data_IF_150306507719
#
_entry.id   IF_150306507719
#
_cell.length_a   1.000
_cell.length_b   1.000
_cell.length_c   1.000
_cell.angle_alpha   90.00
_cell.angle_beta   90.00
_cell.angle_gamma   90.00
#
_symmetry.space_group_name_H-M   'P 1'
#
loop_
_entity.id
_entity.type
_entity.pdbx_description
1 polymer ?
#
# COMPACT_ATOMS: atom_id res chain seq x y z
N UNK A 1 -20.11 24.85 -55.42
CA UNK A 1 -18.09 24.52 -54.91
C UNK A 1 -17.60 24.57 -53.32
N UNK A 2 -18.00 24.32 -52.91
CA UNK A 2 -17.93 25.57 -51.15
C UNK A 2 -18.30 24.78 -49.68
N UNK A 3 -18.68 23.51 -50.16
CA UNK A 3 -19.42 23.20 -48.42
C UNK A 3 -18.63 21.53 -48.20
N UNK A 4 -17.88 21.25 -48.99
CA UNK A 4 -17.03 19.90 -48.66
C UNK A 4 -15.49 20.16 -48.05
N UNK A 5 -15.12 21.34 -48.27
CA UNK A 5 -13.99 21.69 -47.73
C UNK A 5 -14.12 21.95 -45.76
N UNK A 6 -15.79 22.43 -45.74
CA UNK A 6 -15.47 22.97 -44.33
C UNK A 6 -15.26 21.71 -43.50
N UNK A 7 -16.20 20.25 -44.05
CA UNK A 7 -16.73 19.43 -43.23
C UNK A 7 -14.98 18.87 -42.57
N UNK A 8 -14.13 18.88 -43.71
CA UNK A 8 -12.83 18.08 -43.20
C UNK A 8 -12.13 18.85 -42.41
N UNK A 9 -12.53 20.14 -42.06
CA UNK A 9 -11.58 20.97 -41.13
C UNK A 9 -12.03 20.54 -39.45
N UNK A 10 -13.04 19.93 -39.43
CA UNK A 10 -13.91 19.91 -38.45
C UNK A 10 -13.90 18.70 -37.94
N UNK A 11 -13.41 17.63 -38.70
CA UNK A 11 -13.04 16.24 -38.34
C UNK A 11 -11.40 15.87 -37.97
N UNK A 12 -10.48 17.24 -38.50
CA UNK A 12 -9.27 17.01 -38.05
C UNK A 12 -9.11 17.42 -36.69
N UNK A 13 -10.08 18.31 -36.03
CA UNK A 13 -9.67 18.83 -34.69
C UNK A 13 -10.37 18.17 -33.54
N UNK A 14 -10.83 16.75 -33.57
CA UNK A 14 -11.17 15.77 -33.01
C UNK A 14 -10.21 14.78 -32.55
N UNK A 15 -9.50 14.36 -33.57
CA UNK A 15 -8.17 14.13 -32.98
C UNK A 15 -7.10 14.87 -32.74
N UNK A 16 -7.41 15.59 -31.86
CA UNK A 16 -6.41 15.89 -30.94
C UNK A 16 -6.79 15.19 -29.57
N UNK A 17 -5.96 14.21 -29.00
CA UNK A 17 -5.88 13.28 -28.39
C UNK A 17 -6.32 14.16 -27.08
N UNK A 18 -7.49 14.12 -26.66
CA UNK A 18 -7.72 14.76 -25.24
C UNK A 18 -6.94 14.08 -24.62
N UNK A 19 -6.28 13.70 -24.35
CA UNK A 19 -5.09 13.67 -22.94
C UNK A 19 -5.72 14.16 -21.80
N UNK A 20 -6.98 13.22 -21.25
CA UNK A 20 -7.79 13.88 -20.37
C UNK A 20 -7.11 13.98 -19.33
N UNK A 21 -7.05 15.46 -18.79
CA UNK A 21 -6.74 16.17 -17.93
C UNK A 21 -6.57 15.85 -16.15
N UNK A 22 -6.01 14.46 -16.70
CA UNK A 22 -5.82 13.67 -15.23
C UNK A 22 -4.50 13.81 -14.77
N UNK A 23 -4.61 14.64 -14.06
CA UNK A 23 -3.46 15.00 -13.35
C UNK A 23 -2.96 13.78 -12.29
N UNK A 24 -1.66 13.23 -12.76
CA UNK A 24 -1.19 11.58 -11.76
C UNK A 24 -1.22 12.13 -10.03
N UNK A 25 -0.47 13.07 -10.13
CA UNK A 25 -0.11 13.41 -8.69
C UNK A 25 -1.12 14.12 -7.84
N UNK A 26 -2.16 15.04 -8.36
CA UNK A 26 -2.84 16.00 -7.65
C UNK A 26 -4.00 15.09 -6.56
N UNK A 27 -3.96 15.54 -5.64
CA UNK A 27 -5.10 14.57 -4.65
C UNK A 27 -5.44 15.92 -3.72
N UNK A 28 -7.22 15.51 -3.50
CA UNK A 28 -7.75 16.37 -2.43
C UNK A 28 -7.18 17.08 -0.96
N UNK A 29 -6.19 16.25 -0.80
CA UNK A 29 -5.33 15.87 0.38
C UNK A 29 -4.47 17.50 0.58
N UNK A 30 -4.35 17.82 -0.97
CA UNK A 30 -2.88 19.04 -0.69
C UNK A 30 -4.12 20.28 -0.74
N UNK A 31 -3.23 21.45 0.05
CA UNK A 31 -3.67 22.66 -0.30
C UNK A 31 -2.74 23.09 -0.80
N UNK A 32 -2.71 24.88 -1.51
CA UNK A 32 -1.71 25.07 -2.35
C UNK A 32 -0.85 26.23 -1.15
N UNK A 33 -0.55 25.86 0.35
CA UNK A 33 0.28 26.43 1.33
C UNK A 33 1.02 24.98 1.30
N UNK A 34 0.92 23.85 1.29
CA UNK A 34 1.70 22.86 1.94
C UNK A 34 3.34 23.21 1.39
N UNK A 35 3.95 22.51 2.48
CA UNK A 35 5.47 22.08 1.89
C UNK A 35 5.43 20.45 1.61
N UNK A 36 5.36 19.97 0.27
CA UNK A 36 5.25 19.01 0.02
C UNK A 36 6.25 18.12 -0.15
N UNK A 37 7.50 17.19 -0.53
CA UNK A 37 8.01 16.40 -1.06
C UNK A 37 7.88 15.41 -1.86
N UNK A 38 8.35 15.36 -3.24
CA UNK A 38 7.94 13.81 -3.83
C UNK A 38 9.21 12.90 -4.10
N UNK A 39 8.85 11.67 -3.96
CA UNK A 39 9.69 10.89 -3.95
C UNK A 39 9.73 9.95 -4.84
N UNK A 40 10.37 9.56 -5.90
CA UNK A 40 10.65 8.54 -6.60
C UNK A 40 11.29 7.35 -5.90
N UNK A 41 10.69 6.27 -5.92
CA UNK A 41 12.03 4.85 -5.62
C UNK A 41 11.19 3.89 -5.61
N UNK A 42 12.23 2.93 -6.00
CA UNK A 42 11.87 1.00 -6.23
C UNK A 42 11.45 1.03 -4.39
N UNK A 43 11.19 -0.61 -4.92
CA UNK A 43 10.32 -0.82 -3.41
C UNK A 43 11.23 -1.65 -2.39
N UNK A 44 11.81 -2.19 -1.50
CA UNK A 44 12.14 -2.63 -0.35
C UNK A 44 12.52 -4.02 -0.75
N UNK A 45 11.48 -4.86 -1.21
CA UNK A 45 11.43 -6.07 -1.67
C UNK A 45 12.00 -6.47 -2.98
N UNK A 46 12.61 -5.60 -3.57
CA UNK A 46 12.98 -5.69 -5.15
C UNK A 46 15.09 -5.77 -4.77
N UNK A 47 15.05 -6.78 -4.45
CA UNK A 47 16.40 -7.21 -4.22
C UNK A 47 17.47 -6.89 -5.25
N UNK A 48 16.77 -6.98 -6.36
CA UNK A 48 17.77 -6.76 -7.77
C UNK A 48 17.76 -4.99 -7.84
N UNK A 49 17.01 -4.41 -7.31
CA UNK A 49 17.38 -2.96 -7.42
C UNK A 49 16.58 -2.28 -9.00
N UNK A 50 15.95 -3.42 -9.24
CA UNK A 50 15.29 -3.16 -11.09
C UNK A 50 15.39 -1.38 -11.27
N UNK A 51 14.92 -1.17 -10.89
CA UNK A 51 14.54 0.69 -11.04
C UNK A 51 15.29 1.53 -10.32
N UNK A 52 16.30 1.42 -9.63
CA UNK A 52 16.98 2.05 -8.48
C UNK A 52 17.42 3.51 -9.47
N UNK A 53 17.52 3.21 -11.49
CA UNK A 53 17.95 4.45 -11.98
C UNK A 53 17.23 5.18 -12.01
N UNK A 54 16.02 5.44 -11.90
CA UNK A 54 14.41 5.99 -11.46
C UNK A 54 14.31 6.76 -10.40
N UNK A 55 15.49 6.41 -9.30
CA UNK A 55 15.31 7.55 -7.78
C UNK A 55 15.42 8.70 -7.86
N UNK A 56 14.15 9.30 -7.43
CA UNK A 56 14.43 10.72 -7.29
C UNK A 56 13.85 11.22 -5.92
N UNK A 57 14.38 12.48 -5.55
CA UNK A 57 13.78 13.41 -4.81
C UNK A 57 13.73 14.88 -4.77
N UNK A 58 12.72 15.31 -4.40
CA UNK A 58 12.38 16.82 -4.96
C UNK A 58 11.82 17.11 -3.65
N UNK A 59 11.98 18.65 -3.37
CA UNK A 59 11.96 19.25 -2.26
C UNK A 59 11.48 20.60 -2.50
N UNK A 60 11.80 21.52 -3.71
CA UNK A 60 11.62 22.42 -3.91
C UNK A 60 9.98 22.80 -4.37
N UNK A 61 9.49 23.75 -3.15
CA UNK A 61 8.17 23.63 -3.79
C UNK A 61 7.73 24.04 -5.30
N UNK A 62 8.58 25.17 -5.51
CA UNK A 62 7.70 25.50 -6.78
C UNK A 62 7.82 24.30 -7.95
N UNK A 63 8.90 23.62 -8.13
CA UNK A 63 9.15 22.64 -8.73
C UNK A 63 7.99 20.97 -8.68
N UNK A 64 7.82 21.10 -7.16
CA UNK A 64 6.55 20.33 -6.84
C UNK A 64 5.30 21.02 -7.30
N UNK A 65 5.02 21.93 -7.11
CA UNK A 65 4.12 22.51 -7.49
C UNK A 65 3.62 21.89 -9.09
N UNK A 66 4.91 22.67 -10.09
CA UNK A 66 4.71 22.12 -11.25
C UNK A 66 4.41 20.49 -11.53
N UNK A 67 4.88 20.20 -11.04
CA UNK A 67 4.96 18.46 -11.22
C UNK A 67 3.61 18.11 -10.91
N UNK A 68 2.90 18.33 -10.18
CA UNK A 68 1.25 18.17 -9.54
C UNK A 68 0.36 18.52 -11.11
N UNK A 69 1.22 20.08 -11.22
CA UNK A 69 -0.02 20.20 -12.63
C UNK A 69 0.52 19.62 -13.71
N UNK A 70 1.55 19.53 -13.87
CA UNK A 70 1.72 18.78 -15.36
C UNK A 70 1.80 17.71 -15.82
N UNK A 71 2.46 16.16 -14.46
CA UNK A 71 2.34 15.21 -14.60
C UNK A 71 0.68 14.20 -14.80
N UNK A 72 0.65 13.83 -16.34
CA UNK A 72 -0.35 13.44 -16.35
C UNK A 72 -0.37 11.80 -16.80
N UNK A 73 -1.54 11.12 -16.69
CA UNK A 73 -1.73 9.84 -17.24
C UNK A 73 -2.72 9.82 -18.37
N UNK A 74 -2.90 8.87 -19.04
CA UNK A 74 -3.59 8.75 -20.30
C UNK A 74 -4.88 7.27 -20.38
N UNK A 75 -5.13 7.29 -21.59
CA UNK A 75 -6.38 6.27 -21.53
C UNK A 75 -5.99 4.95 -20.12
N UNK A 76 -7.04 4.50 -19.96
CA UNK A 76 -7.07 3.38 -19.38
C UNK A 76 -6.82 2.14 -19.94
N UNK A 77 -5.85 1.15 -19.62
CA UNK A 77 -5.08 -0.03 -20.06
C UNK A 77 -5.47 -1.36 -18.92
N UNK A 78 -5.32 -2.18 -19.50
CA UNK A 78 -5.63 -3.69 -18.95
C UNK A 78 -4.95 -3.59 -17.52
N UNK A 79 -5.59 -4.33 -16.32
CA UNK A 79 -4.84 -4.36 -15.62
C UNK A 79 -3.76 -4.93 -15.42
N UNK A 80 -2.45 -4.58 -15.44
CA UNK A 80 -1.63 -5.52 -15.39
C UNK A 80 -0.26 -4.93 -14.92
N UNK A 81 -0.19 -6.06 -13.90
CA UNK A 81 1.07 -5.42 -12.63
C UNK A 81 2.16 -6.22 -12.41
N UNK A 82 3.36 -5.38 -12.78
CA UNK A 82 4.79 -5.93 -12.52
C UNK A 82 4.91 -5.96 -11.14
N UNK A 83 5.83 -7.02 -10.88
CA UNK A 83 6.11 -7.57 -9.44
C UNK A 83 7.43 -6.22 -8.97
N UNK A 84 8.03 -5.90 -9.16
CA UNK A 84 8.91 -4.75 -8.79
C UNK A 84 8.32 -3.08 -9.22
N UNK A 85 6.90 -3.31 -8.83
CA UNK A 85 6.87 -1.81 -8.95
C UNK A 85 7.63 -0.36 -8.48
N UNK A 86 7.45 0.43 -9.30
CA UNK A 86 8.49 1.73 -8.86
C UNK A 86 7.50 2.87 -8.25
N UNK A 87 7.13 3.66 -7.55
CA UNK A 87 6.75 4.25 -6.13
C UNK A 87 7.13 5.65 -6.58
N UNK A 88 6.06 6.54 -6.56
CA UNK A 88 6.04 8.35 -6.46
C UNK A 88 5.34 8.74 -5.68
N UNK A 89 5.64 8.96 -4.57
CA UNK A 89 5.39 9.27 -2.89
C UNK A 89 4.91 10.41 -2.73
N UNK A 90 4.05 11.09 -2.25
CA UNK A 90 3.96 12.54 -1.74
C UNK A 90 3.62 12.65 -0.41
N UNK A 91 4.60 13.55 -0.17
CA UNK A 91 4.40 13.29 1.29
C UNK A 91 4.52 15.10 1.91
N UNK A 92 3.81 15.33 2.65
CA UNK A 92 3.70 16.35 3.66
C UNK A 92 4.08 16.41 4.83
N UNK A 93 5.09 17.10 5.77
CA UNK A 93 5.00 16.87 6.80
C UNK A 93 5.55 15.93 7.38
N UNK A 94 6.34 15.25 6.57
CA UNK A 94 6.36 13.17 6.36
C UNK A 94 5.50 12.31 6.53
N UNK A 95 4.15 13.02 6.08
CA UNK A 95 2.64 11.72 6.18
C UNK A 95 2.81 11.54 4.91
N UNK A 96 2.33 10.59 4.80
CA UNK A 96 1.82 10.02 3.43
C UNK A 96 0.60 10.58 2.54
N UNK A 97 0.47 11.43 1.66
CA UNK A 97 -1.02 12.01 1.06
C UNK A 97 -0.88 11.54 0.20
N UNK A 98 -0.46 11.13 -1.01
CA UNK A 98 -0.90 10.37 -2.27
C UNK A 98 0.70 9.39 -2.32
N UNK A 99 0.17 7.95 -3.09
CA UNK A 99 1.18 7.30 -3.22
C UNK A 99 0.61 6.42 -4.83
N UNK A 100 1.90 6.73 -5.61
CA UNK A 100 1.05 6.28 -6.94
C UNK A 100 2.28 5.08 -7.62
N UNK A 101 1.69 3.88 -7.76
CA UNK A 101 2.47 3.16 -8.47
C UNK A 101 2.84 2.98 -10.19
N UNK A 102 3.60 3.13 -10.15
CA UNK A 102 4.37 2.68 -11.27
C UNK A 102 4.99 1.18 -12.15
N UNK A 103 4.32 1.04 -13.02
CA UNK A 103 4.99 -0.42 -13.26
C UNK A 103 5.66 0.02 -14.89
N UNK A 104 6.93 0.47 -14.69
CA UNK A 104 7.64 0.75 -15.78
C UNK A 104 7.92 0.01 -17.00
N UNK A 105 8.29 -1.33 -17.02
CA UNK A 105 8.52 -1.86 -18.17
C UNK A 105 7.34 -2.18 -18.87
N UNK A 106 6.05 -2.28 -18.00
CA UNK A 106 4.39 -1.65 -18.70
C UNK A 106 4.29 -0.43 -19.15
N UNK A 107 5.12 0.99 -18.73
CA UNK A 107 4.73 1.94 -18.96
C UNK A 107 3.30 2.40 -18.38
N UNK A 108 2.68 1.93 -17.68
CA UNK A 108 1.37 1.96 -16.68
C UNK A 108 1.98 2.87 -15.43
N UNK A 109 1.05 4.03 -15.00
CA UNK A 109 0.47 4.03 -13.71
C UNK A 109 -0.62 3.48 -13.32
N UNK A 110 -0.85 3.18 -11.73
CA UNK A 110 -1.78 2.47 -11.08
C UNK A 110 -2.02 3.25 -10.07
N UNK A 111 -3.40 3.76 -10.57
CA UNK A 111 -4.37 4.86 -9.70
C UNK A 111 -5.49 4.48 -9.69
N UNK A 112 -6.14 4.84 -7.95
CA UNK A 112 -7.60 4.36 -7.99
C UNK A 112 -8.32 2.56 -8.34
N UNK A 113 -6.96 1.79 -8.11
CA UNK A 113 -7.85 0.58 -8.54
C UNK A 113 -7.30 0.39 -10.00
N UNK A 114 -7.01 1.02 -11.18
CA UNK A 114 -7.04 1.05 -12.29
C UNK A 114 -5.71 1.42 -12.88
N UNK A 115 -5.19 0.63 -14.24
CA UNK A 115 -3.91 1.24 -14.75
C UNK A 115 -4.42 2.05 -16.31
N UNK A 116 -3.40 3.16 -16.02
CA UNK A 116 -2.90 3.87 -17.15
C UNK A 116 -2.52 3.93 -17.45
N UNK A 117 -2.18 4.63 -19.60
CA UNK A 117 -0.58 4.43 -19.69
C UNK A 117 0.20 5.55 -19.01
N UNK A 118 1.46 6.09 -19.08
CA UNK A 118 2.30 6.79 -18.35
C UNK A 118 3.63 6.95 -18.98
N UNK A 119 4.16 8.20 -19.30
CA UNK A 119 5.28 8.36 -20.13
C UNK A 119 6.23 8.47 -19.30
N UNK A 120 7.31 7.08 -18.81
CA UNK A 120 7.99 6.74 -18.19
C UNK A 120 9.53 7.45 -18.17
N UNK A 121 9.46 7.79 -19.41
CA UNK A 121 10.31 8.93 -19.55
C UNK A 121 10.64 10.29 -18.74
N UNK A 122 9.34 10.31 -18.26
CA UNK A 122 9.35 11.72 -16.77
C UNK A 122 10.43 11.11 -16.00
N UNK A 123 10.18 9.75 -15.36
CA UNK A 123 11.28 9.51 -14.13
C UNK A 123 12.84 9.52 -14.44
N UNK A 124 12.79 9.15 -15.50
CA UNK A 124 14.47 9.37 -16.21
C UNK A 124 14.95 11.07 -15.75
N UNK A 125 14.10 11.78 -16.47
CA UNK A 125 14.43 13.17 -16.59
C UNK A 125 14.09 13.47 -15.19
N UNK A 126 13.52 13.14 -14.35
CA UNK A 126 13.54 13.19 -13.05
C UNK A 126 14.63 12.69 -11.78
N UNK A 127 15.13 11.71 -12.33
CA UNK A 127 15.89 11.14 -11.46
C UNK A 127 17.98 11.58 -12.08
N UNK A 128 17.62 11.88 -13.28
CA UNK A 128 19.05 12.63 -13.25
C UNK A 128 19.07 13.87 -12.88
N UNK A 129 18.13 14.47 -12.81
CA UNK A 129 18.06 16.09 -11.88
C UNK A 129 18.37 16.14 -10.57
N UNK A 130 17.29 15.18 -10.21
CA UNK A 130 17.22 15.15 -8.30
C UNK A 130 17.29 14.01 -8.02
N UNK A 131 18.55 13.24 -8.14
CA UNK A 131 18.91 12.06 -7.95
C UNK A 131 18.94 11.34 -6.23
N UNK A 132 18.30 10.48 -5.88
CA UNK A 132 18.15 9.60 -4.39
C UNK A 132 18.92 8.58 -4.80
N UNK A 133 19.90 8.39 -3.67
CA UNK A 133 20.25 7.30 -3.30
C UNK A 133 19.90 7.10 -1.85
N UNK A 134 19.48 5.89 -1.39
CA UNK A 134 18.30 6.01 0.10
C UNK A 134 18.92 4.65 0.34
N UNK A 135 18.93 4.41 1.70
CA UNK A 135 18.80 2.89 2.64
C UNK A 135 17.10 2.99 3.55
N UNK A 136 17.04 1.64 3.93
CA UNK A 136 15.95 1.30 4.59
C UNK A 136 16.68 0.44 5.04
N UNK A 137 16.06 0.10 6.95
CA UNK A 137 15.88 -0.49 8.29
C UNK A 137 14.18 -0.80 8.67
N UNK A 138 14.77 -2.25 9.84
CA UNK A 138 13.30 -2.37 10.61
C UNK A 138 13.63 -1.84 12.13
N UNK A 139 12.52 -1.52 12.47
CA UNK A 139 12.70 -1.10 13.92
C UNK A 139 11.74 -2.24 14.70
N UNK A 140 11.76 -2.69 15.64
CA UNK A 140 10.70 -3.52 16.18
C UNK A 140 9.91 -1.99 17.58
N UNK A 141 8.93 -2.17 17.26
CA UNK A 141 8.48 -1.43 18.79
C UNK A 141 7.83 -2.04 19.51
N UNK A 142 7.34 -1.81 20.85
CA UNK A 142 6.20 -2.66 21.70
C UNK A 142 4.97 -2.14 21.90
N UNK A 143 4.66 -0.81 21.16
CA UNK A 143 3.55 -0.49 21.45
C UNK A 143 3.66 0.92 20.81
N UNK A 144 2.36 1.54 20.15
CA UNK A 144 1.95 2.77 19.60
C UNK A 144 2.72 4.27 19.96
N UNK A 145 2.51 4.05 21.57
CA UNK A 145 2.89 5.18 22.07
C UNK A 145 4.78 5.31 22.00
N UNK A 146 5.28 3.97 22.00
CA UNK A 146 7.01 4.53 21.85
C UNK A 146 7.19 4.84 20.28
N UNK A 147 6.40 3.67 19.54
CA UNK A 147 6.71 4.30 18.48
C UNK A 147 6.47 6.06 17.79
N UNK A 148 5.41 6.40 18.18
CA UNK A 148 4.97 7.94 17.99
C UNK A 148 5.89 8.49 18.26
N UNK A 149 6.61 7.77 19.84
CA UNK A 149 7.67 9.10 20.32
C UNK A 149 9.21 9.19 19.49
N UNK A 150 9.84 7.98 18.85
CA UNK A 150 10.35 7.46 18.09
C UNK A 150 9.87 8.35 16.81
N UNK A 151 9.01 8.11 16.46
CA UNK A 151 8.47 9.43 14.65
C UNK A 151 8.66 10.30 15.02
N UNK A 152 8.62 11.33 15.59
CA UNK A 152 8.29 12.56 16.09
C UNK A 152 9.89 13.28 16.17
N UNK A 153 10.97 12.26 16.57
CA UNK A 153 12.36 12.56 16.96
C UNK A 153 13.24 12.17 15.49
N UNK A 154 12.50 10.89 14.96
CA UNK A 154 13.52 10.93 13.65
C UNK A 154 13.07 11.09 11.92
N UNK A 155 11.75 12.30 12.34
CA UNK A 155 10.80 12.73 10.96
C UNK A 155 11.52 14.35 11.32
N UNK A 156 12.05 14.53 12.29
CA UNK A 156 13.26 16.24 12.27
C UNK A 156 14.33 15.74 11.47
N UNK A 157 14.79 14.59 11.33
CA UNK A 157 16.03 14.58 10.87
C UNK A 157 15.98 14.62 9.60
N UNK A 158 16.97 15.52 9.04
CA UNK A 158 17.00 15.92 7.68
C UNK A 158 17.60 14.89 6.71
N UNK A 159 17.59 13.73 7.21
CA UNK A 159 18.37 12.62 6.08
C UNK A 159 16.99 11.29 5.61
N UNK A 160 16.06 11.64 6.90
CA UNK A 160 14.86 11.09 6.75
C UNK A 160 13.93 11.36 5.64
N UNK A 161 13.58 10.30 4.97
CA UNK A 161 12.66 10.32 3.56
C UNK A 161 11.36 9.97 4.04
N UNK A 162 10.58 8.59 5.03
CA UNK A 162 9.78 8.78 5.55
C UNK A 162 9.46 7.59 6.34
N UNK A 163 8.40 7.03 7.67
CA UNK A 163 8.56 6.32 8.12
C UNK A 163 7.39 5.45 8.00
N UNK A 164 7.22 4.09 7.53
CA UNK A 164 6.45 3.09 7.22
C UNK A 164 5.96 2.52 8.65
N UNK A 165 4.19 3.20 8.79
CA UNK A 165 4.53 2.76 10.36
C UNK A 165 3.92 1.49 10.63
N UNK A 166 3.85 1.20 11.69
CA UNK A 166 3.16 -0.14 11.94
C UNK A 166 2.02 -0.45 12.06
N UNK A 167 1.55 -1.59 12.04
CA UNK A 167 0.14 -1.52 12.14
C UNK A 167 -0.57 -1.92 13.93
N UNK A 168 -0.91 -1.48 14.66
CA UNK A 168 -1.24 -1.55 15.74
C UNK A 168 -2.74 -1.78 16.10
N UNK A 169 -3.54 -2.79 15.22
CA UNK A 169 -4.32 -3.23 15.20
C UNK A 169 -4.82 -4.87 16.65
N UNK A 170 -4.19 -5.38 16.36
CA UNK A 170 -4.08 -6.65 17.53
C UNK A 170 -2.72 -6.87 18.18
N UNK A 171 -3.02 -7.58 19.47
CA UNK A 171 -2.01 -7.80 20.35
C UNK A 171 -0.93 -8.83 19.83
N UNK A 172 -2.07 -9.86 19.24
CA UNK A 172 -1.29 -11.00 18.37
C UNK A 172 -2.56 -11.54 17.87
N UNK A 173 -2.08 -13.47 17.77
CA UNK A 173 -2.32 -14.13 17.20
C UNK A 173 -2.17 -15.51 18.04
N UNK A 174 -3.78 -16.23 17.73
CA UNK A 174 -3.29 -17.87 17.63
C UNK A 174 -4.22 -18.53 16.62
N UNK A 175 -4.22 -19.59 16.50
CA UNK A 175 -5.05 -20.79 15.86
C UNK A 175 -6.01 -21.83 16.54
N UNK A 176 -7.07 -21.95 15.42
CA UNK A 176 -8.24 -22.75 16.09
C UNK A 176 -7.83 -24.26 14.59
N UNK A 177 -8.02 -24.72 15.25
CA UNK A 177 -8.28 -26.33 14.44
C UNK A 177 -9.26 -26.87 14.46
N UNK A 178 -10.27 -27.14 13.22
CA UNK A 178 -11.48 -27.45 13.50
C UNK A 178 -11.48 -28.76 12.62
N UNK A 179 -12.12 -30.22 12.63
CA UNK A 179 -12.11 -31.43 11.93
C UNK A 179 -13.35 -30.59 10.84
N UNK A 180 -13.33 -30.85 9.82
CA UNK A 180 -13.79 -31.03 8.22
C UNK A 180 -15.38 -31.99 9.00
N UNK A 181 -16.50 -31.22 9.01
CA UNK A 181 -18.11 -32.46 9.25
C UNK A 181 -19.42 -31.34 9.09
N UNK A 182 -20.17 -31.91 8.82
CA UNK A 182 -21.50 -31.13 8.53
C UNK A 182 -22.10 -30.00 8.92
N UNK A 183 -20.94 -29.62 10.26
CA UNK A 183 -21.14 -28.27 11.09
C UNK A 183 -20.07 -27.47 10.51
N UNK A 184 -18.98 -27.72 10.21
CA UNK A 184 -17.65 -27.05 9.81
C UNK A 184 -17.41 -27.82 8.40
N UNK A 185 -18.28 -27.42 7.15
CA UNK A 185 -18.25 -27.62 5.87
C UNK A 185 -16.74 -26.65 5.72
N UNK A 186 -16.82 -25.51 5.73
CA UNK A 186 -16.21 -24.77 5.08
C UNK A 186 -15.42 -23.19 6.10
N UNK A 187 -14.32 -22.44 5.79
CA UNK A 187 -13.95 -21.74 6.70
C UNK A 187 -15.07 -20.58 7.17
N UNK A 188 -16.02 -20.44 6.21
CA UNK A 188 -17.42 -18.67 6.36
C UNK A 188 -18.24 -20.03 7.89
N UNK A 189 -18.25 -21.09 8.14
CA UNK A 189 -19.37 -21.41 8.89
C UNK A 189 -18.43 -21.61 9.90
N UNK A 190 -17.25 -21.49 10.00
CA UNK A 190 -16.42 -21.54 10.99
C UNK A 190 -16.71 -20.20 11.76
N UNK A 191 -16.39 -19.23 10.61
CA UNK A 191 -16.37 -17.79 11.20
C UNK A 191 -17.76 -17.47 11.58
N UNK A 192 -19.22 -17.86 11.14
CA UNK A 192 -20.20 -17.35 11.38
C UNK A 192 -20.61 -18.50 13.32
N UNK A 193 -19.70 -19.31 13.49
CA UNK A 193 -20.18 -20.23 14.55
C UNK A 193 -19.22 -19.74 15.74
N UNK A 194 -17.94 -18.64 15.37
CA UNK A 194 -16.66 -18.68 16.45
C UNK A 194 -17.22 -16.65 16.61
N UNK A 195 -17.66 -15.92 15.28
CA UNK A 195 -17.99 -14.69 16.09
C UNK A 195 -18.76 -14.26 17.27
N UNK A 196 -19.71 -14.66 16.97
CA UNK A 196 -20.98 -13.95 17.91
C UNK A 196 -20.48 -14.71 19.78
N UNK A 197 -19.57 -15.63 19.77
CA UNK A 197 -18.40 -15.97 20.79
C UNK A 197 -17.50 -14.61 21.21
N UNK A 198 -16.58 -14.64 20.50
CA UNK A 198 -15.57 -13.68 20.06
C UNK A 198 -16.14 -11.96 20.48
N UNK A 199 -16.91 -11.63 19.90
CA UNK A 199 -17.68 -10.61 20.08
C UNK A 199 -17.96 -10.27 21.39
N UNK A 200 -18.42 -11.26 22.59
CA UNK A 200 -19.00 -11.44 23.66
C UNK A 200 -17.69 -10.91 24.35
N UNK A 201 -16.33 -11.36 23.93
CA UNK A 201 -15.37 -11.97 24.75
C UNK A 201 -14.76 -10.62 24.67
N UNK A 202 -14.46 -9.72 23.23
CA UNK A 202 -13.84 -9.04 23.10
C UNK A 202 -14.40 -7.65 23.60
N UNK A 203 -15.53 -7.16 23.39
CA UNK A 203 -16.26 -6.37 23.98
C UNK A 203 -15.65 -5.12 23.72
N UNK A 204 -16.32 -5.20 22.48
CA UNK A 204 -15.75 -4.08 21.12
C UNK A 204 -14.47 -3.65 20.93
N UNK A 205 -13.39 -4.50 21.28
CA UNK A 205 -12.00 -4.26 20.57
C UNK A 205 -11.97 -5.01 19.65
N UNK A 206 -11.32 -4.49 18.57
CA UNK A 206 -11.16 -5.17 17.41
C UNK A 206 -10.86 -6.49 17.30
N UNK A 207 -11.00 -7.50 16.58
CA UNK A 207 -10.19 -8.52 15.85
C UNK A 207 -10.58 -9.32 14.62
N UNK A 208 -10.37 -10.65 13.91
CA UNK A 208 -10.50 -10.39 12.73
C UNK A 208 -10.19 -12.27 13.15
N UNK A 209 -11.35 -12.71 11.82
CA UNK A 209 -10.99 -14.26 12.38
C UNK A 209 -10.44 -14.86 10.19
N UNK A 210 -9.95 -15.50 9.99
CA UNK A 210 -9.39 -15.52 8.79
C UNK A 210 -8.69 -17.44 8.63
N UNK A 211 -8.83 -17.37 7.44
CA UNK A 211 -8.42 -18.78 7.10
C UNK A 211 -7.50 -18.08 5.53
N UNK A 212 -6.01 -19.10 5.79
CA UNK A 212 -4.82 -18.90 5.36
C UNK A 212 -4.63 -20.23 4.18
N UNK A 213 -4.75 -19.96 3.07
CA UNK A 213 -4.32 -21.08 2.42
C UNK A 213 -3.20 -21.27 2.25
N UNK A 214 -2.33 -21.66 3.06
CA UNK A 214 -1.26 -21.77 3.24
C UNK A 214 -0.65 -23.55 2.88
N UNK A 215 0.44 -23.27 2.30
CA UNK A 215 1.05 -25.10 2.54
C UNK A 215 0.63 -26.31 3.49
N UNK A 216 0.63 -25.63 4.99
CA UNK A 216 -0.21 -26.89 5.95
C UNK A 216 -1.82 -27.19 5.30
N UNK A 217 -2.07 -25.73 5.51
CA UNK A 217 -4.11 -26.25 4.96
C UNK A 217 -4.26 -26.81 3.81
N UNK A 218 -3.44 -26.77 2.80
CA UNK A 218 -3.40 -27.32 1.09
C UNK A 218 -3.46 -29.11 1.35
N UNK A 219 -2.16 -29.00 2.17
CA UNK A 219 -2.03 -30.30 2.84
C UNK A 219 -3.09 -31.34 3.38
N UNK A 220 -3.67 -30.73 4.37
CA UNK A 220 -4.39 -31.14 5.55
C UNK A 220 -6.00 -31.13 5.38
N UNK A 221 -6.66 -31.74 4.32
CA UNK A 221 -7.98 -31.28 3.61
C UNK A 221 -9.35 -31.74 4.66
N UNK A 222 -8.81 -32.65 5.49
CA UNK A 222 -9.95 -33.29 6.52
C UNK A 222 -10.13 -32.02 7.19
N UNK A 223 -9.33 -30.95 7.96
CA UNK A 223 -9.79 -30.01 8.50
C UNK A 223 -9.58 -28.54 8.42
N UNK A 224 -10.05 -27.88 9.12
CA UNK A 224 -9.88 -26.30 8.60
C UNK A 224 -8.92 -25.58 9.84
N UNK A 225 -8.11 -24.68 9.39
CA UNK A 225 -7.13 -23.83 10.36
C UNK A 225 -7.32 -22.54 10.22
N UNK A 226 -8.17 -22.07 11.41
CA UNK A 226 -8.33 -20.40 11.35
C UNK A 226 -7.61 -20.03 12.10
N UNK A 227 -6.79 -18.56 12.01
CA UNK A 227 -6.37 -17.85 12.25
C UNK A 227 -7.26 -16.93 13.18
N UNK A 228 -6.83 -16.18 14.42
CA UNK A 228 -7.95 -15.60 14.92
C UNK A 228 -6.47 -14.33 15.87
N UNK A 229 -7.06 -13.21 14.95
CA UNK A 229 -6.38 -11.82 15.04
C UNK A 229 -6.87 -11.07 16.76
N UNK A 230 -6.77 -10.75 17.79
CA UNK A 230 -7.24 -9.71 18.41
C UNK A 230 -6.18 -9.39 19.85
N UNK A 231 -6.88 -9.51 20.99
CA UNK A 231 -6.18 -8.85 22.58
C UNK A 231 -5.73 -10.50 23.06
N UNK A 232 -5.43 -10.52 23.75
CA UNK A 232 -4.46 -11.59 24.72
C UNK A 232 -5.51 -11.97 25.90
N UNK A 233 -6.63 -11.30 26.23
CA UNK A 233 -8.07 -11.89 26.92
C UNK A 233 -8.67 -12.90 26.19
N UNK A 234 -8.70 -12.64 24.70
CA UNK A 234 -9.60 -13.31 23.57
C UNK A 234 -8.61 -14.55 23.45
N UNK A 235 -7.75 -14.93 23.50
CA UNK A 235 -6.52 -16.19 23.77
C UNK A 235 -7.05 -16.94 25.11
N UNK A 236 -7.01 -15.94 26.37
CA UNK A 236 -7.10 -16.65 27.90
C UNK A 236 -8.64 -17.22 27.80
N UNK A 237 -9.75 -16.25 26.85
CA UNK A 237 -10.90 -16.72 27.14
C UNK A 237 -12.00 -17.67 26.34
N UNK A 238 -11.40 -17.67 25.17
CA UNK A 238 -12.29 -18.51 24.38
C UNK A 238 -11.98 -20.01 24.65
N UNK A 239 -12.66 -20.33 24.81
CA UNK A 239 -12.90 -21.72 25.54
C UNK A 239 -14.10 -23.06 24.77
N UNK A 240 -13.47 -23.01 22.82
CA UNK A 240 -14.03 -24.18 22.19
C UNK A 240 -14.13 -25.47 22.61
N UNK A 241 -14.80 -26.33 22.70
CA UNK A 241 -14.55 -27.78 22.79
C UNK A 241 -14.62 -28.65 21.59
N UNK A 242 -14.90 -27.67 20.42
CA UNK A 242 -15.17 -28.38 18.95
C UNK A 242 -13.78 -27.78 18.17
N UNK A 243 -12.81 -27.15 18.37
CA UNK A 243 -11.47 -27.31 18.07
C UNK A 243 -9.95 -27.51 19.32
N UNK A 244 -9.27 -27.77 18.28
CA UNK A 244 -8.08 -27.92 18.76
C UNK A 244 -7.35 -26.18 19.05
N UNK A 245 -6.72 -26.13 19.83
CA UNK A 245 -6.23 -24.69 20.35
C UNK A 245 -4.73 -24.50 19.88
N UNK A 246 -4.30 -23.93 18.91
CA UNK A 246 -2.81 -23.42 18.96
C UNK A 246 -2.45 -22.43 20.23
N UNK A 247 -0.93 -22.19 20.29
CA UNK A 247 -0.81 -21.10 21.11
C UNK A 247 -1.09 -19.69 20.87
N UNK A 248 -0.40 -18.92 21.63
CA UNK A 248 -0.79 -17.32 21.64
C UNK A 248 0.71 -17.19 21.07
N UNK A 249 0.83 -16.27 19.86
CA UNK A 249 1.83 -15.42 19.17
C UNK A 249 1.48 -13.85 19.05
N UNK A 250 2.32 -13.58 20.10
CA UNK A 250 2.36 -11.86 20.39
C UNK A 250 2.65 -11.32 18.73
N UNK A 251 1.83 -9.77 18.83
CA UNK A 251 1.95 -9.41 17.56
C UNK A 251 3.65 -8.97 17.33
N UNK A 252 4.16 -8.58 16.79
CA UNK A 252 4.99 -7.96 16.22
C UNK A 252 5.08 -6.16 15.82
N UNK A 253 5.37 -5.29 16.01
CA UNK A 253 4.92 -4.22 15.74
C UNK A 253 6.41 -3.29 15.15
N UNK A 254 6.60 -3.74 13.64
CA UNK A 254 7.67 -3.54 12.80
C UNK A 254 7.66 -2.36 12.33
N UNK A 255 8.59 -1.19 12.19
CA UNK A 255 8.35 0.00 11.44
C UNK A 255 9.55 -0.32 10.44
N UNK A 256 9.07 0.33 9.18
CA UNK A 256 9.99 0.77 7.94
C UNK A 256 10.45 2.01 8.24
N UNK A 257 11.51 2.42 8.06
CA UNK A 257 12.57 3.74 8.20
C UNK A 257 13.35 3.55 6.82
N UNK A 258 12.89 4.67 6.00
CA UNK A 258 13.59 5.35 5.04
C UNK A 258 14.58 6.22 5.18
N UNK A 259 15.89 5.76 4.52
CA UNK A 259 17.13 7.68 4.91
C UNK A 259 17.64 7.45 3.75
N UNK A 260 17.62 8.94 3.06
CA UNK A 260 18.69 8.94 2.45
C UNK A 260 20.30 8.46 2.75
N UNK A 261 21.06 7.89 1.85
CA UNK A 261 22.68 7.50 1.88
C UNK A 261 23.19 8.80 2.02
#
# INVERSE_FOLDING_TARGET
MKMKKIILLVILAINQNIYSQNKLLKSDKLTTTDSVKIIGMYPKWDKNKTYEKYNFLITDKKIVDSLIESVEYGDNTKNEWEQNTFSIILNKANKEVRRVSISPALHHAHTNGESYKFDVSILEKLAKKYPLTYKWYEKEFKDEQQFNQFNSEILKQEKTLYVSKPTFIYEGSFELQFPKNEKFLHPKAIDDYLRPQIEKIVNGKKFSISYIANEFNLKNRDQYTMTINGPYTLFKDLKDKNSKKGEWIPAKFIAVIYEKE
#
